data_IF_893873369478
#
_entry.id   IF_893873369478
#
_cell.length_a   1.000
_cell.length_b   1.000
_cell.length_c   1.000
_cell.angle_alpha   90.00
_cell.angle_beta   90.00
_cell.angle_gamma   90.00
#
_symmetry.space_group_name_H-M   'P 1'
#
loop_
_entity.id
_entity.type
_entity.pdbx_description
1 polymer ?
#
# COMPACT_ATOMS: atom_id res chain seq x y z
N UNK A 1 -1.07 8.02 -14.19
CA UNK A 1 -0.61 6.90 -13.25
C UNK A 1 -1.26 5.55 -13.09
N UNK A 2 -2.49 5.61 -15.28
CA UNK A 2 -2.82 4.22 -14.95
C UNK A 2 -1.69 3.21 -15.58
N UNK A 3 -1.09 3.43 -16.84
CA UNK A 3 -0.22 2.92 -17.70
C UNK A 3 0.99 2.37 -16.43
N UNK A 4 1.07 3.34 -15.43
CA UNK A 4 2.81 2.80 -14.69
C UNK A 4 2.11 1.89 -13.29
N UNK A 5 1.18 2.39 -12.77
CA UNK A 5 0.25 1.68 -11.30
C UNK A 5 -0.52 0.38 -11.52
N UNK A 6 -0.94 0.47 -12.46
CA UNK A 6 -1.61 -0.50 -13.01
C UNK A 6 -1.30 -1.23 -13.94
N UNK A 7 -1.32 -0.62 -15.46
CA UNK A 7 -0.90 -1.74 -16.71
C UNK A 7 1.05 -2.13 -16.43
N UNK A 8 1.68 -1.40 -16.05
CA UNK A 8 2.83 -2.16 -15.71
C UNK A 8 3.44 -3.13 -15.07
N UNK A 9 2.33 -3.40 -13.94
CA UNK A 9 2.06 -4.31 -12.48
C UNK A 9 1.20 -5.49 -13.00
N UNK A 10 0.42 -5.17 -13.63
CA UNK A 10 -0.25 -6.50 -14.49
C UNK A 10 0.86 -7.12 -15.06
N UNK A 11 1.26 -6.66 -16.13
CA UNK A 11 2.03 -7.18 -17.26
C UNK A 11 3.21 -7.96 -16.12
N UNK A 12 3.70 -7.42 -15.22
CA UNK A 12 4.71 -7.94 -14.19
C UNK A 12 4.41 -9.30 -13.67
N UNK A 13 3.08 -9.28 -12.91
CA UNK A 13 2.55 -10.11 -12.77
C UNK A 13 2.40 -11.49 -13.93
N UNK A 14 1.59 -10.66 -14.90
CA UNK A 14 1.83 -11.79 -16.32
C UNK A 14 3.29 -12.48 -16.20
N UNK A 15 4.17 -11.73 -16.80
CA UNK A 15 5.54 -11.91 -16.98
C UNK A 15 6.00 -13.52 -15.68
N UNK A 16 5.53 -13.06 -14.80
CA UNK A 16 6.26 -13.83 -14.04
C UNK A 16 5.95 -15.15 -13.72
N UNK A 17 4.52 -14.97 -14.03
CA UNK A 17 3.15 -16.28 -14.03
C UNK A 17 4.11 -17.33 -14.85
N UNK A 18 4.04 -16.54 -16.35
CA UNK A 18 4.90 -17.30 -17.84
C UNK A 18 6.18 -17.87 -16.92
N UNK A 19 7.08 -17.26 -16.39
CA UNK A 19 8.19 -17.41 -16.34
C UNK A 19 8.31 -18.64 -15.36
N UNK A 20 7.49 -18.85 -14.55
CA UNK A 20 7.08 -20.15 -13.58
C UNK A 20 7.33 -19.24 -12.11
N UNK A 21 7.82 -18.10 -12.23
CA UNK A 21 7.67 -17.54 -10.25
C UNK A 21 6.90 -18.70 -9.51
N UNK A 22 6.95 -18.98 -8.61
CA UNK A 22 5.91 -19.16 -7.61
C UNK A 22 5.00 -18.57 -6.77
N UNK A 23 5.59 -17.25 -6.58
CA UNK A 23 4.79 -16.58 -5.60
C UNK A 23 5.19 -14.75 -6.04
N UNK A 24 4.14 -13.92 -6.02
CA UNK A 24 4.23 -12.95 -6.41
C UNK A 24 3.53 -11.63 -5.41
N UNK A 25 4.65 -10.71 -4.89
CA UNK A 25 4.22 -9.82 -3.65
C UNK A 25 4.22 -8.49 -4.06
N UNK A 26 2.41 -7.98 -4.21
CA UNK A 26 2.41 -6.45 -4.12
C UNK A 26 1.95 -5.40 -3.49
N UNK A 27 2.81 -4.40 -3.24
CA UNK A 27 2.46 -2.96 -2.40
C UNK A 27 1.82 -2.08 -3.27
N UNK A 28 0.46 -2.87 -2.83
CA UNK A 28 -0.80 -1.76 -2.83
C UNK A 28 -0.91 -0.47 -2.32
N UNK A 29 -2.50 -0.02 -2.02
CA UNK A 29 -2.80 0.72 -0.91
C UNK A 29 -3.74 0.42 -0.28
N UNK A 30 -3.85 1.13 1.27
CA UNK A 30 -5.19 1.07 1.95
C UNK A 30 -6.87 1.33 1.35
N UNK A 31 -7.51 0.15 1.80
CA UNK A 31 -8.81 0.66 1.28
C UNK A 31 -9.69 2.01 2.00
N UNK A 32 -9.31 3.16 1.73
CA UNK A 32 -9.45 4.57 2.14
C UNK A 32 -10.67 4.18 1.69
N UNK A 33 -12.42 4.29 2.32
CA UNK A 33 -13.84 5.02 1.63
C UNK A 33 -13.80 6.17 0.82
N UNK A 34 -12.77 6.00 0.11
CA UNK A 34 -12.05 7.72 -0.86
C UNK A 34 -13.50 7.99 -1.75
N UNK A 35 -14.19 9.14 -2.29
CA UNK A 35 -15.09 8.98 -2.88
C UNK A 35 -14.80 9.12 -4.15
N UNK A 36 -16.25 8.50 -4.68
CA UNK A 36 -15.77 7.48 -6.53
C UNK A 36 -14.81 8.83 -7.44
N UNK A 37 -15.04 10.00 -7.16
CA UNK A 37 -14.23 10.75 -7.84
C UNK A 37 -12.66 10.57 -7.65
N UNK A 38 -11.73 10.52 -6.65
CA UNK A 38 -10.61 9.97 -6.23
C UNK A 38 -10.20 8.48 -6.42
N UNK A 39 -11.35 7.70 -6.23
CA UNK A 39 -11.13 6.41 -6.96
C UNK A 39 -11.05 6.13 -8.45
N UNK A 40 -11.65 7.17 -9.00
CA UNK A 40 -11.45 7.40 -10.34
C UNK A 40 -10.25 7.49 -10.82
N UNK A 41 -9.43 8.20 -10.02
CA UNK A 41 -7.87 8.41 -10.39
C UNK A 41 -7.23 7.19 -10.78
N UNK A 42 -6.75 7.32 -11.94
CA UNK A 42 -5.82 6.22 -12.64
C UNK A 42 -4.68 5.70 -11.15
N UNK A 43 -4.57 6.03 -10.15
CA UNK A 43 -3.90 5.38 -9.35
C UNK A 43 -4.30 4.52 -8.88
N UNK A 44 -5.34 4.35 -7.87
CA UNK A 44 -6.65 3.87 -7.01
C UNK A 44 -7.24 2.75 -8.26
N UNK A 45 -7.25 2.46 -9.40
CA UNK A 45 -7.89 2.06 -10.13
C UNK A 45 -6.67 1.28 -10.41
N UNK A 46 -5.42 1.51 -11.14
CA UNK A 46 -4.55 0.60 -11.32
C UNK A 46 -4.12 0.11 -10.28
N UNK A 47 -3.92 0.13 -8.94
CA UNK A 47 -3.19 -0.63 -7.89
C UNK A 47 -4.65 -1.98 -7.69
N UNK A 48 -6.16 -1.43 -8.03
CA UNK A 48 -7.04 -2.03 -7.44
C UNK A 48 -6.92 -3.34 -9.02
N UNK A 49 -6.78 -3.49 -10.09
CA UNK A 49 -6.51 -4.11 -10.96
C UNK A 49 -5.25 -4.72 -11.02
N UNK A 50 -4.20 -4.24 -10.56
CA UNK A 50 -2.67 -5.06 -10.44
C UNK A 50 -3.03 -5.72 -9.48
N UNK A 51 -3.68 -5.51 -7.89
CA UNK A 51 -4.72 -6.66 -7.00
C UNK A 51 -5.20 -8.01 -7.49
N UNK A 52 -6.19 -7.48 -8.34
CA UNK A 52 -6.95 -8.81 -9.04
C UNK A 52 -6.21 -9.50 -9.71
N UNK A 53 -5.64 -9.40 -10.64
CA UNK A 53 -4.33 -9.89 -11.69
C UNK A 53 -3.29 -10.34 -10.50
N UNK A 54 -2.92 -9.98 -9.34
CA UNK A 54 -2.36 -11.30 -8.31
C UNK A 54 -2.94 -12.14 -8.42
N UNK A 55 -4.09 -12.09 -7.44
CA UNK A 55 -5.19 -12.55 -6.92
C UNK A 55 -5.80 -13.91 -7.98
N UNK A 56 -6.00 -13.66 -9.12
CA UNK A 56 -6.44 -14.20 -9.95
C UNK A 56 -4.97 -15.73 -10.45
N UNK A 57 -3.73 -14.73 -10.91
CA UNK A 57 -2.71 -15.83 -11.06
C UNK A 57 -1.98 -16.46 -10.02
N UNK A 58 -1.95 -16.10 -8.96
CA UNK A 58 -1.30 -16.57 -7.55
C UNK A 58 -2.37 -16.53 -6.55
N UNK A 59 -3.55 -17.75 -6.55
CA UNK A 59 -4.45 -17.60 -5.90
C UNK A 59 -4.20 -17.89 -4.39
N UNK A 60 -3.30 -18.66 -4.15
CA UNK A 60 -2.94 -20.06 -2.95
C UNK A 60 -1.43 -19.27 -2.93
N UNK A 61 -0.83 -18.24 -3.59
CA UNK A 61 0.59 -17.89 -3.23
C UNK A 61 1.11 -16.22 -3.55
N UNK A 62 -0.09 -15.49 -4.10
CA UNK A 62 0.25 -14.02 -4.32
C UNK A 62 -0.21 -13.05 -2.82
N UNK A 63 0.54 -12.47 -2.90
CA UNK A 63 0.17 -11.30 -1.69
C UNK A 63 0.34 -9.99 -2.09
N UNK A 64 -0.92 -9.60 -1.22
CA UNK A 64 -0.87 -7.83 -1.67
C UNK A 64 -0.84 -7.35 -0.22
N UNK A 65 -0.12 -6.71 0.29
CA UNK A 65 -0.29 -5.71 0.77
C UNK A 65 -1.20 -4.47 0.66
N UNK A 66 -1.55 -4.16 2.21
CA UNK A 66 -2.41 -2.63 1.30
C UNK A 66 -2.09 -1.79 2.75
N UNK A 67 -0.77 -0.97 2.50
CA UNK A 67 -0.66 -0.24 3.85
C UNK A 67 -0.73 1.43 3.86
N UNK A 68 -1.11 1.42 4.69
CA UNK A 68 -1.32 3.02 5.05
C UNK A 68 -0.25 4.51 4.79
N UNK A 69 -0.29 4.88 5.03
CA UNK A 69 0.69 6.61 4.47
C UNK A 69 2.19 5.73 4.96
N UNK A 70 2.85 5.07 4.07
CA UNK A 70 4.19 4.74 4.28
C UNK A 70 5.38 5.97 4.54
N UNK A 71 5.94 6.02 6.03
CA UNK A 71 6.65 6.45 6.73
C UNK A 71 8.10 6.53 6.98
N UNK A 72 9.48 7.20 6.94
CA UNK A 72 10.15 6.91 6.87
C UNK A 72 11.25 7.55 6.52
N UNK A 73 12.55 7.11 6.40
CA UNK A 73 13.90 8.12 5.55
C UNK A 73 13.95 7.29 4.10
N UNK A 74 13.72 8.28 3.11
CA UNK A 74 13.62 8.07 1.70
C UNK A 74 15.45 8.27 1.32
N UNK A 75 16.06 7.16 0.60
CA UNK A 75 17.20 7.32 0.18
C UNK A 75 16.89 7.64 -1.29
N UNK A 76 17.76 8.91 -1.68
CA UNK A 76 17.42 9.36 -3.32
C UNK A 76 18.61 10.48 -3.69
N UNK A 77 19.56 9.79 -4.55
CA UNK A 77 21.17 10.15 -4.98
C UNK A 77 21.72 10.68 -3.63
N UNK A 78 22.26 9.51 -3.06
CA UNK A 78 22.79 9.66 -1.40
C UNK A 78 22.40 10.49 -0.72
N UNK A 79 21.13 11.12 -0.81
CA UNK A 79 20.75 11.65 0.40
C UNK A 79 19.51 11.76 1.44
N UNK A 80 19.33 11.27 2.42
CA UNK A 80 18.43 10.59 3.02
C UNK A 80 17.71 11.78 3.02
N UNK A 81 16.28 11.86 2.26
CA UNK A 81 14.79 12.76 2.54
C UNK A 81 13.76 12.06 3.20
N UNK A 82 13.93 12.48 5.02
CA UNK A 82 12.98 12.02 5.62
C UNK A 82 11.50 12.52 4.81
N UNK A 83 10.41 11.34 4.59
CA UNK A 83 9.44 11.59 3.75
C UNK A 83 8.45 12.25 4.82
N UNK A 84 8.90 12.20 6.19
CA UNK A 84 8.06 13.11 6.87
C UNK A 84 8.10 14.48 7.24
N UNK A 85 8.85 14.77 6.57
CA UNK A 85 9.16 16.95 6.13
C UNK A 85 8.02 17.47 4.90
N UNK A 86 8.18 15.93 4.03
CA UNK A 86 6.38 16.30 2.84
C UNK A 86 5.37 16.35 3.91
N UNK A 87 5.13 15.76 4.98
CA UNK A 87 4.26 15.82 6.02
C UNK A 87 3.71 17.19 6.05
N UNK A 88 4.50 17.68 6.37
CA UNK A 88 4.15 19.38 6.90
C UNK A 88 3.23 20.61 5.85
N UNK A 89 3.67 20.35 4.80
CA UNK A 89 2.53 20.63 3.89
C UNK A 89 1.45 20.54 3.45
N UNK A 90 1.20 19.26 3.96
CA UNK A 90 -0.04 18.35 3.77
C UNK A 90 -0.49 18.04 4.94
N UNK A 91 -0.23 18.21 6.13
CA UNK A 91 -0.51 18.31 7.80
C UNK A 91 -1.01 19.58 7.82
N UNK A 92 -0.67 20.44 7.40
CA UNK A 92 -1.23 22.01 7.40
C UNK A 92 -2.20 22.21 6.03
N UNK A 93 -2.11 21.91 5.18
CA UNK A 93 -3.60 21.83 4.78
C UNK A 93 -4.66 21.08 4.70
N UNK A 94 -4.00 19.93 5.63
CA UNK A 94 -5.15 18.90 6.74
C UNK A 94 -5.68 19.47 7.97
N UNK A 95 -4.66 20.17 8.33
CA UNK A 95 -5.02 20.86 9.65
C UNK A 95 -5.68 22.28 9.59
N UNK A 96 -5.20 22.77 8.33
CA UNK A 96 -6.11 23.80 8.04
C UNK A 96 -7.87 23.96 7.52
N UNK A 97 -7.84 22.37 6.89
CA UNK A 97 -9.39 22.16 7.06
C UNK A 97 -9.41 21.30 8.22
N UNK A 98 -9.48 20.76 9.11
CA UNK A 98 -9.33 20.21 10.22
C UNK A 98 -10.79 21.05 10.80
N UNK A 99 -10.11 22.35 11.36
CA UNK A 99 -11.09 23.54 12.19
C UNK A 99 -12.39 23.18 11.65
N UNK A 100 -12.68 22.96 10.36
CA UNK A 100 -14.35 23.04 9.46
C UNK A 100 -14.50 21.61 9.25
N UNK A 101 -14.18 20.90 10.20
CA UNK A 101 -14.72 19.19 9.65
C UNK A 101 -14.22 18.43 11.39
N UNK A 102 -14.96 18.90 12.30
CA UNK A 102 -14.87 17.85 13.72
C UNK A 102 -15.62 17.08 13.59
N UNK A 103 -16.85 16.96 12.69
CA UNK A 103 -17.49 15.69 12.82
C UNK A 103 -17.69 14.41 11.52
N UNK A 104 -16.85 14.26 11.06
CA UNK A 104 -16.24 13.67 9.85
C UNK A 104 -16.22 12.08 10.01
N UNK A 105 -16.35 11.19 11.18
CA UNK A 105 -16.23 9.89 10.13
C UNK A 105 -17.03 9.38 9.29
N UNK A 106 -18.05 10.10 8.81
CA UNK A 106 -19.08 9.72 8.09
C UNK A 106 -18.65 10.25 6.63
N UNK A 107 -17.85 10.92 6.53
CA UNK A 107 -17.45 12.06 5.13
C UNK A 107 -16.58 11.08 4.72
N UNK A 108 -16.80 11.36 2.61
CA UNK A 108 -15.94 10.70 2.31
C UNK A 108 -14.28 11.17 2.08
N UNK A 109 -13.51 9.80 2.10
CA UNK A 109 -11.95 10.45 2.41
C UNK A 109 -11.56 10.25 3.72
N UNK A 110 -12.58 10.34 5.09
CA UNK A 110 -11.94 10.67 6.10
C UNK A 110 -11.03 9.52 7.08
N UNK A 111 -11.04 8.27 6.33
CA UNK A 111 -10.08 7.18 6.48
C UNK A 111 -8.64 7.57 5.72
N UNK A 112 -8.66 8.50 4.69
CA UNK A 112 -7.27 8.61 4.07
C UNK A 112 -6.28 9.38 5.51
N UNK A 113 -6.89 10.04 6.52
CA UNK A 113 -6.12 10.89 7.65
C UNK A 113 -6.45 10.08 8.68
N UNK A 114 -7.21 8.98 9.05
CA UNK A 114 -7.14 8.38 10.02
C UNK A 114 -6.79 6.74 10.04
N UNK A 115 -6.60 6.15 9.05
CA UNK A 115 -5.79 5.15 8.37
C UNK A 115 -4.53 5.44 9.27
N UNK A 116 -3.99 4.66 10.31
CA UNK A 116 -2.74 4.48 10.96
C UNK A 116 -1.64 4.36 10.00
N UNK A 117 -0.69 5.69 9.97
CA UNK A 117 0.47 5.18 9.30
C UNK A 117 1.46 3.90 9.39
N UNK A 118 2.20 3.73 8.46
CA UNK A 118 2.72 2.05 8.69
C UNK A 118 4.80 2.58 8.41
N UNK A 119 5.24 2.07 9.07
CA UNK A 119 6.81 2.76 8.66
C UNK A 119 7.28 1.40 7.42
N UNK A 120 8.01 2.11 6.90
CA UNK A 120 8.38 1.18 5.73
C UNK A 120 9.76 0.37 6.39
N UNK A 121 9.60 -0.36 7.44
CA UNK A 121 10.92 -1.18 8.03
C UNK A 121 9.40 -2.29 8.19
N UNK A 122 8.66 -1.76 8.62
CA UNK A 122 7.56 -3.05 9.01
C UNK A 122 6.89 -3.83 7.15
N UNK A 123 6.50 -2.54 6.45
CA UNK A 123 6.18 -2.91 5.01
C UNK A 123 7.18 -3.94 4.48
N UNK A 124 8.44 -3.81 4.78
CA UNK A 124 9.57 -4.24 4.42
C UNK A 124 9.85 -5.64 5.30
N UNK A 125 9.81 -5.86 6.34
CA UNK A 125 9.64 -7.17 7.12
C UNK A 125 8.08 -8.01 7.50
N UNK A 126 7.22 -7.63 6.62
CA UNK A 126 5.49 -8.36 6.31
C UNK A 126 6.28 -8.71 4.97
N UNK A 127 7.08 -7.99 4.05
CA UNK A 127 7.26 -8.87 2.34
C UNK A 127 8.30 -9.81 2.72
N UNK A 128 9.23 -9.49 3.67
CA UNK A 128 10.34 -10.94 4.13
C UNK A 128 9.37 -11.80 4.64
N UNK A 129 8.00 -11.84 5.81
CA UNK A 129 7.61 -13.15 6.33
C UNK A 129 7.34 -13.47 5.03
N UNK A 130 6.31 -12.65 3.97
CA UNK A 130 5.99 -13.18 3.07
C UNK A 130 6.66 -14.11 1.83
N UNK A 131 7.72 -14.00 2.36
CA UNK A 131 9.18 -14.64 1.11
C UNK A 131 9.16 -15.53 1.89
N UNK A 132 9.62 -15.86 3.31
CA UNK A 132 9.71 -17.29 3.98
C UNK A 132 8.97 -18.35 4.44
N UNK A 133 8.05 -17.54 4.23
CA UNK A 133 6.30 -18.68 4.42
C UNK A 133 5.34 -18.65 3.47
N UNK A 134 5.38 -19.95 3.40
CA UNK A 134 4.40 -20.33 2.30
C UNK A 134 2.60 -20.40 2.09
N UNK A 135 2.60 -20.37 3.51
CA UNK A 135 1.47 -20.20 3.94
C UNK A 135 0.40 -18.56 4.14
N UNK A 136 2.13 -17.91 3.76
CA UNK A 136 1.56 -16.38 3.94
C UNK A 136 0.78 -15.95 2.26
N UNK A 137 -0.32 -15.93 2.26
CA UNK A 137 -0.94 -15.37 0.69
C UNK A 137 -2.35 -14.93 1.25
N UNK A 138 -2.74 -14.00 0.06
CA UNK A 138 -4.32 -13.04 0.22
C UNK A 138 -3.53 -11.11 0.33
N UNK A 139 -4.54 -11.12 1.42
CA UNK A 139 -4.47 -9.47 1.04
C UNK A 139 -4.67 -8.84 2.87
N UNK A 140 -3.59 -8.31 2.74
CA UNK A 140 -3.05 -7.81 4.01
C UNK A 140 -3.35 -6.63 4.79
N UNK A 141 -4.19 -5.97 5.64
CA UNK A 141 -4.08 -4.47 5.89
C UNK A 141 -3.63 -4.12 7.07
N UNK A 142 -4.02 -2.89 7.38
CA UNK A 142 -2.31 -1.84 7.81
C UNK A 142 -1.75 -2.90 8.90
N UNK A 143 -3.23 -4.01 9.99
CA UNK A 143 -2.67 -4.52 11.54
C UNK A 143 -1.93 -5.48 11.12
N UNK A 144 -2.60 -6.05 9.98
CA UNK A 144 -2.11 -7.56 9.94
C UNK A 144 -0.24 -7.18 9.08
N UNK A 145 -0.27 -6.09 8.15
CA UNK A 145 1.04 -6.00 8.00
C UNK A 145 2.11 -6.07 8.86
N UNK A 146 1.47 -5.28 10.00
CA UNK A 146 2.39 -5.05 11.52
C UNK A 146 2.60 -6.28 11.99
N UNK A 147 1.46 -7.42 12.04
CA UNK A 147 1.74 -8.51 12.98
C UNK A 147 2.45 -9.19 11.96
N UNK A 148 2.19 -9.52 10.99
CA UNK A 148 3.40 -10.40 9.58
C UNK A 148 4.85 -10.03 9.93
N UNK A 149 5.26 -8.34 10.21
CA UNK A 149 6.72 -7.52 10.32
C UNK A 149 7.13 -8.21 11.95
N UNK A 150 6.50 -8.24 13.05
CA UNK A 150 6.27 -8.76 13.95
C UNK A 150 7.08 -10.20 14.27
N UNK A 151 6.82 -10.91 13.22
CA UNK A 151 7.36 -12.38 13.39
C UNK A 151 8.51 -12.45 12.81
N UNK A 152 9.29 -12.06 12.23
CA UNK A 152 10.70 -11.88 11.33
C UNK A 152 11.62 -10.53 12.32
N UNK A 153 10.65 -10.40 13.11
CA UNK A 153 11.84 -8.92 14.03
C UNK A 153 12.60 -9.72 14.57
N UNK A 154 13.81 -9.75 14.17
CA UNK A 154 14.82 -10.26 15.62
C UNK A 154 15.43 -9.21 16.45
#
# INVERSE_FOLDING_TARGET
MKKINGEANILAVGAAKDFGIPKFILISVHDYNLPSFLLSSGYFTGKRKAESEVLSKYPNSGVVLRPGFIYGKRKVDGFEIPLDLIGEPLERLLNATENLTKPLSSLPASDLLLAPPVSVDDVAFAVVNAVVDDDVFGVFTIEQIKEAAAQVRV
#
